data_IF_227647488198
#
_entry.id   IF_227647488198
#
_cell.length_a   1.000
_cell.length_b   1.000
_cell.length_c   1.000
_cell.angle_alpha   90.00
_cell.angle_beta   90.00
_cell.angle_gamma   90.00
#
_symmetry.space_group_name_H-M   'P 1'
#
loop_
_entity.id
_entity.type
_entity.pdbx_description
1 polymer ?
#
# COMPACT_ATOMS: atom_id res chain seq x y z
N UNK A 1 -13.78 19.15 18.49
CA UNK A 1 -13.87 19.62 17.30
C UNK A 1 -15.23 19.76 16.26
N UNK A 2 -15.40 17.87 15.59
CA UNK A 2 -16.25 18.10 14.88
C UNK A 2 -17.78 18.01 15.31
N UNK A 3 -17.60 17.50 16.73
CA UNK A 3 -18.81 18.30 17.47
C UNK A 3 -19.18 19.13 17.73
N UNK A 4 -18.60 20.17 18.62
CA UNK A 4 -18.48 21.93 18.17
C UNK A 4 -19.33 22.28 16.66
N UNK A 5 -18.82 22.13 15.74
CA UNK A 5 -19.36 22.54 14.47
C UNK A 5 -20.67 22.13 14.25
N UNK A 6 -20.71 20.45 14.36
CA UNK A 6 -22.33 19.89 14.89
C UNK A 6 -23.61 20.70 15.62
N UNK A 7 -23.04 21.28 16.57
CA UNK A 7 -24.04 22.00 17.90
C UNK A 7 -23.88 23.10 16.87
N UNK A 8 -22.71 24.23 17.28
CA UNK A 8 -22.73 25.61 17.31
C UNK A 8 -23.57 26.42 15.82
N UNK A 9 -22.81 25.35 14.97
CA UNK A 9 -22.67 25.91 13.56
C UNK A 9 -24.56 26.04 12.74
N UNK A 10 -25.42 26.66 12.89
CA UNK A 10 -26.83 26.45 12.33
C UNK A 10 -27.05 25.96 10.64
N UNK A 11 -26.25 26.74 9.87
CA UNK A 11 -26.27 26.74 8.05
C UNK A 11 -25.00 25.91 7.87
N UNK A 12 -24.63 24.85 7.48
CA UNK A 12 -23.51 23.87 7.44
C UNK A 12 -23.34 23.35 6.01
N UNK A 13 -22.72 23.16 5.47
CA UNK A 13 -22.55 21.88 4.49
C UNK A 13 -21.00 21.08 5.15
N UNK A 14 -20.73 19.94 4.84
CA UNK A 14 -19.70 19.24 5.55
C UNK A 14 -18.96 18.09 4.64
N UNK A 15 -17.94 18.22 3.65
CA UNK A 15 -17.37 17.35 3.39
C UNK A 15 -16.64 16.62 3.98
N UNK A 16 -16.76 15.25 4.22
CA UNK A 16 -15.73 14.29 4.56
C UNK A 16 -14.98 14.22 3.61
N UNK A 17 -13.21 13.35 4.24
CA UNK A 17 -12.58 12.88 3.28
C UNK A 17 -11.98 11.63 3.92
N UNK A 18 -11.63 10.94 3.64
CA UNK A 18 -11.12 9.91 4.72
C UNK A 18 -10.21 8.41 3.63
N UNK A 19 -9.48 7.63 3.65
CA UNK A 19 -9.22 6.86 3.51
C UNK A 19 -9.37 5.30 4.43
N UNK A 20 -9.85 5.90 5.46
CA UNK A 20 -10.22 4.77 6.49
C UNK A 20 -11.82 4.46 6.52
N UNK A 21 -11.81 3.16 6.05
CA UNK A 21 -13.61 2.73 5.53
C UNK A 21 -13.88 2.65 6.73
N UNK A 22 -13.36 2.63 8.10
CA UNK A 22 -13.90 2.04 9.18
C UNK A 22 -14.07 3.33 10.39
N UNK A 23 -13.51 4.25 9.53
CA UNK A 23 -13.64 5.87 10.65
C UNK A 23 -14.40 6.09 11.19
N UNK A 24 -15.71 6.13 10.45
CA UNK A 24 -17.39 6.29 11.09
C UNK A 24 -17.17 5.49 12.04
N UNK A 25 -17.05 3.94 12.12
CA UNK A 25 -17.30 3.16 13.27
C UNK A 25 -16.50 3.91 14.58
N UNK A 26 -15.06 4.18 14.09
CA UNK A 26 -14.08 4.96 15.56
C UNK A 26 -14.51 6.30 15.78
N UNK A 27 -15.92 6.97 15.31
CA UNK A 27 -16.15 7.76 16.11
C UNK A 27 -17.25 7.93 17.36
N UNK A 28 -17.11 8.86 18.25
CA UNK A 28 -17.90 8.83 19.10
C UNK A 28 -19.66 9.03 18.91
N UNK A 29 -20.49 8.17 19.75
CA UNK A 29 -21.72 7.97 19.53
C UNK A 29 -22.52 9.60 19.35
N UNK A 30 -22.40 10.31 19.96
CA UNK A 30 -23.18 11.93 19.74
C UNK A 30 -22.50 12.23 18.48
N UNK A 31 -21.26 12.25 17.83
CA UNK A 31 -20.96 12.93 16.80
C UNK A 31 -21.65 11.94 15.75
N UNK A 32 -21.69 10.76 15.33
CA UNK A 32 -22.78 9.76 14.80
C UNK A 32 -23.81 9.80 14.86
N UNK A 33 -24.74 10.02 15.92
CA UNK A 33 -25.94 10.35 15.85
C UNK A 33 -26.48 11.86 15.09
N UNK A 34 -25.68 12.67 14.89
CA UNK A 34 -25.75 14.02 14.26
C UNK A 34 -25.31 14.23 13.38
N UNK A 35 -24.31 13.22 12.46
CA UNK A 35 -23.63 13.92 11.57
C UNK A 35 -24.59 12.88 10.25
N UNK A 36 -24.65 11.45 10.87
CA UNK A 36 -25.48 10.60 9.48
C UNK A 36 -25.32 10.90 8.02
N UNK A 37 -23.70 10.75 7.95
CA UNK A 37 -23.56 10.86 6.30
C UNK A 37 -24.10 10.30 5.61
N UNK A 38 -24.10 10.72 4.32
CA UNK A 38 -24.20 10.12 2.89
C UNK A 38 -23.03 9.72 2.67
N UNK A 39 -22.67 8.35 2.02
CA UNK A 39 -21.32 8.23 1.91
C UNK A 39 -20.90 7.99 0.72
N UNK A 40 -20.43 8.50 0.13
CA UNK A 40 -19.81 8.09 -1.53
C UNK A 40 -18.41 7.21 -1.77
N UNK A 41 -18.09 6.18 -2.06
CA UNK A 41 -17.11 4.90 -1.79
C UNK A 41 -16.54 5.66 -3.38
N UNK A 42 -15.46 6.25 -3.80
CA UNK A 42 -14.24 5.70 -4.65
C UNK A 42 -13.42 4.27 -4.80
N UNK A 43 -14.06 3.44 -5.68
CA UNK A 43 -13.42 2.21 -5.65
C UNK A 43 -11.81 2.63 -6.43
N UNK A 44 -11.03 2.01 -6.28
CA UNK A 44 -9.60 1.19 -6.98
C UNK A 44 -10.08 1.69 -8.54
N UNK A 45 -9.12 1.97 -9.67
CA UNK A 45 -9.73 1.81 -10.97
C UNK A 45 -9.06 0.73 -11.30
N UNK A 46 -10.19 0.41 -12.27
CA UNK A 46 -9.68 -1.50 -13.22
C UNK A 46 -8.67 -0.85 -14.20
N UNK A 47 -8.22 -1.84 -14.65
CA UNK A 47 -6.80 -1.44 -16.05
C UNK A 47 -7.17 -0.56 -16.86
N UNK A 48 -8.57 -0.79 -17.23
CA UNK A 48 -9.16 0.18 -18.49
C UNK A 48 -9.14 1.94 -18.13
N UNK A 49 -9.70 1.87 -16.80
CA UNK A 49 -9.82 3.23 -16.17
C UNK A 49 -8.14 3.44 -16.17
N UNK A 50 -7.52 2.61 -15.51
CA UNK A 50 -6.27 2.78 -15.14
C UNK A 50 -5.46 3.44 -16.50
N UNK A 51 -5.31 2.52 -17.80
CA UNK A 51 -5.21 3.00 -18.89
C UNK A 51 -5.43 4.61 -19.60
N UNK A 52 -6.70 4.79 -19.44
CA UNK A 52 -7.56 6.05 -19.70
C UNK A 52 -6.67 7.00 -19.29
N UNK A 53 -6.66 6.69 -17.73
CA UNK A 53 -6.20 7.94 -16.53
C UNK A 53 -4.34 8.05 -17.47
N UNK A 54 -3.89 7.41 -17.07
CA UNK A 54 -2.23 7.19 -17.76
C UNK A 54 -2.58 7.74 -19.33
N UNK A 55 -2.86 7.66 -20.24
CA UNK A 55 -2.85 7.86 -21.72
C UNK A 55 -3.45 9.48 -21.90
N UNK A 56 -3.97 9.95 -21.06
CA UNK A 56 -4.54 11.41 -20.81
C UNK A 56 -3.33 12.26 -20.47
N UNK A 57 -2.81 11.78 -19.05
CA UNK A 57 -1.24 12.35 -18.62
C UNK A 57 -0.37 12.36 -19.59
N UNK A 58 -0.01 11.38 -20.40
CA UNK A 58 0.77 10.85 -21.10
C UNK A 58 0.83 12.25 -22.27
N UNK A 59 -0.44 12.26 -23.10
CA UNK A 59 -0.75 13.40 -23.90
C UNK A 59 -0.52 14.94 -23.45
N UNK A 60 -0.18 15.29 -21.93
CA UNK A 60 0.08 16.39 -21.29
C UNK A 60 1.49 16.79 -20.79
N UNK A 61 2.06 15.67 -20.53
CA UNK A 61 3.46 15.32 -20.49
C UNK A 61 4.67 14.94 -21.32
N UNK A 62 4.39 14.00 -22.24
CA UNK A 62 4.99 13.81 -23.22
C UNK A 62 4.89 14.32 -25.05
N UNK A 63 5.67 14.69 -25.61
CA UNK A 63 5.56 15.07 -26.71
C UNK A 63 5.07 13.83 -27.69
N UNK A 64 4.59 13.42 -28.59
CA UNK A 64 3.71 12.86 -29.13
C UNK A 64 4.68 11.88 -29.89
N UNK A 65 4.15 10.79 -29.61
CA UNK A 65 4.57 9.64 -30.80
C UNK A 65 6.62 9.19 -29.54
N UNK A 66 6.37 9.47 -28.66
CA UNK A 66 7.47 9.14 -27.94
C UNK A 66 7.36 8.03 -27.13
N UNK A 67 6.57 7.27 -26.47
CA UNK A 67 6.33 6.17 -26.33
C UNK A 67 6.21 5.60 -27.41
N UNK A 68 6.51 4.02 -27.15
CA UNK A 68 6.32 2.87 -27.73
C UNK A 68 5.56 2.17 -27.02
N UNK A 69 4.09 1.83 -27.56
CA UNK A 69 3.27 1.05 -27.24
C UNK A 69 3.58 -0.02 -26.28
N UNK A 70 4.45 -0.99 -26.13
CA UNK A 70 4.99 -1.80 -25.34
C UNK A 70 4.82 -1.53 -23.84
N UNK A 71 5.90 -0.18 -23.89
CA UNK A 71 6.03 0.32 -23.06
C UNK A 71 5.22 0.62 -22.18
N UNK A 72 3.92 1.48 -23.04
CA UNK A 72 2.98 2.26 -21.92
C UNK A 72 1.97 1.61 -21.53
N UNK A 73 1.70 -0.07 -22.13
CA UNK A 73 1.51 -1.29 -21.69
C UNK A 73 1.66 -1.98 -20.62
N UNK A 74 3.36 -1.96 -20.42
CA UNK A 74 4.06 -2.74 -19.08
C UNK A 74 3.95 -1.66 -17.81
N UNK A 75 3.62 -0.01 -18.05
CA UNK A 75 3.85 0.86 -16.95
C UNK A 75 1.88 0.67 -16.81
N UNK A 76 1.51 0.57 -17.87
CA UNK A 76 -0.42 0.58 -17.53
C UNK A 76 -0.87 -0.80 -16.30
N UNK A 77 -0.25 -1.71 -16.79
CA UNK A 77 -0.46 -3.24 -15.80
C UNK A 77 0.41 -3.02 -14.82
N UNK A 78 1.51 -2.58 -14.59
CA UNK A 78 2.29 -2.45 -12.83
C UNK A 78 1.66 -1.79 -12.62
N UNK A 79 0.71 -0.56 -12.99
CA UNK A 79 -0.04 0.51 -12.10
C UNK A 79 -1.06 -0.12 -11.64
N UNK A 80 -2.06 -0.82 -12.41
CA UNK A 80 -3.06 -0.95 -12.25
C UNK A 80 -2.96 -2.54 -11.28
N UNK A 81 -1.82 -3.04 -11.24
CA UNK A 81 -1.47 -4.09 -10.31
C UNK A 81 -1.26 -3.70 -8.69
N UNK A 82 -0.63 -2.71 -8.96
CA UNK A 82 -0.32 -2.27 -7.75
C UNK A 82 -1.81 -1.29 -7.40
N UNK A 83 -2.59 -0.83 -7.92
CA UNK A 83 -3.94 0.25 -7.48
C UNK A 83 -3.08 2.13 -7.32
N UNK A 84 -2.21 1.95 -7.33
CA UNK A 84 -1.70 3.51 -7.21
C UNK A 84 -1.39 4.21 -8.53
N UNK A 85 -1.94 5.00 -8.92
CA UNK A 85 -2.36 6.02 -9.79
C UNK A 85 -0.29 6.69 -10.11
N UNK A 86 -0.27 7.63 -9.10
CA UNK A 86 0.62 8.12 -8.30
C UNK A 86 2.30 7.28 -9.12
N UNK A 87 2.01 5.64 -8.67
CA UNK A 87 3.46 4.85 -8.91
C UNK A 87 3.22 5.41 -10.59
N UNK A 88 2.35 5.06 -10.77
CA UNK A 88 2.31 5.01 -12.59
C UNK A 88 2.83 6.23 -13.19
N UNK A 89 2.15 7.35 -12.68
CA UNK A 89 2.57 8.91 -13.23
C UNK A 89 4.57 8.76 -12.90
N UNK A 90 4.63 8.82 -11.56
CA UNK A 90 6.40 8.23 -11.68
C UNK A 90 7.14 7.79 -12.20
N UNK A 91 6.74 5.96 -12.82
CA UNK A 91 6.79 5.24 -13.52
C UNK A 91 7.12 5.68 -15.05
N UNK A 92 6.36 6.69 -15.64
CA UNK A 92 6.69 7.17 -17.03
C UNK A 92 7.00 8.71 -16.43
N UNK A 93 7.46 8.99 -15.42
CA UNK A 93 8.65 10.44 -15.82
C UNK A 93 9.45 9.68 -15.36
N UNK A 94 10.02 8.47 -14.33
CA UNK A 94 11.44 7.98 -14.63
C UNK A 94 12.03 7.34 -15.96
N UNK A 95 11.23 6.41 -16.76
CA UNK A 95 11.23 6.14 -18.15
C UNK A 95 12.05 7.20 -18.98
N UNK A 96 10.92 8.12 -18.77
CA UNK A 96 10.87 9.43 -19.91
C UNK A 96 12.61 10.17 -19.05
N UNK A 97 12.93 10.00 -17.59
CA UNK A 97 14.58 10.69 -17.64
C UNK A 97 15.55 9.44 -17.92
N UNK A 98 15.48 7.91 -17.82
CA UNK A 98 16.07 6.98 -18.27
C UNK A 98 16.31 7.63 -19.90
N UNK A 99 15.60 7.24 -20.67
CA UNK A 99 15.64 7.77 -21.98
C UNK A 99 16.61 8.93 -22.51
N UNK A 100 16.11 9.99 -21.82
CA UNK A 100 17.00 11.26 -21.40
C UNK A 100 18.50 11.19 -21.81
N UNK A 101 18.92 10.56 -20.34
CA UNK A 101 19.88 10.02 -19.99
C UNK A 101 20.68 9.51 -21.21
N UNK A 102 20.05 8.66 -21.83
CA UNK A 102 20.97 7.71 -22.99
C UNK A 102 20.70 8.96 -23.93
N UNK A 103 20.09 9.76 -24.02
CA UNK A 103 20.48 10.92 -25.42
C UNK A 103 19.23 10.27 -26.15
N UNK A 104 17.97 9.68 -26.05
CA UNK A 104 17.42 9.01 -26.79
C UNK A 104 15.91 9.50 -27.19
N UNK A 105 15.34 9.71 -28.10
CA UNK A 105 14.09 9.94 -28.19
C UNK A 105 13.01 9.47 -28.75
N UNK A 106 12.96 8.30 -28.31
CA UNK A 106 11.97 7.30 -27.64
C UNK A 106 12.18 6.91 -26.17
N UNK A 107 10.92 6.36 -25.83
CA UNK A 107 10.90 5.87 -24.71
C UNK A 107 10.54 4.27 -25.27
N UNK A 108 11.55 3.16 -24.93
CA UNK A 108 11.39 1.93 -25.01
C UNK A 108 10.93 0.83 -24.14
N UNK A 109 10.34 -0.18 -24.50
CA UNK A 109 10.35 -1.55 -23.52
C UNK A 109 11.37 -1.33 -22.06
N UNK A 110 12.67 -1.58 -22.56
CA UNK A 110 13.87 -1.61 -21.92
C UNK A 110 13.81 -0.20 -21.07
N UNK A 111 13.66 1.16 -21.21
CA UNK A 111 13.63 2.04 -20.35
C UNK A 111 12.27 1.56 -19.09
N UNK A 112 11.04 1.33 -19.56
CA UNK A 112 10.40 0.82 -18.90
C UNK A 112 10.26 -0.22 -17.69
N UNK A 113 11.11 -0.98 -17.81
CA UNK A 113 11.60 -2.30 -17.13
C UNK A 113 12.66 -1.49 -16.18
N UNK A 114 14.06 -0.89 -16.45
CA UNK A 114 15.23 -0.12 -15.93
C UNK A 114 14.07 0.55 -14.56
N UNK A 115 12.85 1.46 -15.10
CA UNK A 115 12.43 1.89 -14.21
C UNK A 115 11.50 1.73 -12.94
N UNK A 116 11.01 0.43 -13.64
CA UNK A 116 10.43 -0.43 -12.47
C UNK A 116 11.27 -0.84 -11.80
N UNK A 117 12.56 -1.43 -12.51
CA UNK A 117 13.57 -2.35 -11.41
C UNK A 117 14.31 -1.51 -10.34
N UNK A 118 14.30 0.24 -10.62
CA UNK A 118 14.83 1.09 -9.78
C UNK A 118 14.03 1.35 -8.72
N UNK A 119 12.71 1.34 -8.71
CA UNK A 119 11.74 1.69 -7.82
C UNK A 119 11.58 0.17 -6.71
N UNK A 120 11.66 -1.24 -7.62
CA UNK A 120 11.36 -2.17 -6.55
C UNK A 120 12.92 -2.17 -5.84
N UNK A 121 13.97 -1.53 -6.28
CA UNK A 121 15.34 -1.21 -5.49
C UNK A 121 15.04 -0.40 -4.46
N UNK A 122 14.44 0.46 -4.51
CA UNK A 122 13.93 1.13 -3.36
C UNK A 122 13.16 1.06 -2.16
N UNK A 123 11.94 -0.14 -2.85
CA UNK A 123 11.39 -0.84 -1.94
C UNK A 123 11.94 -1.63 -0.79
N UNK A 124 13.02 -2.36 -1.50
CA UNK A 124 14.25 -3.73 -1.16
C UNK A 124 14.66 -3.14 -0.19
N UNK A 125 15.36 -1.56 -0.40
CA UNK A 125 16.34 -0.78 0.50
C UNK A 125 15.25 -0.09 1.61
N UNK A 126 14.22 -0.11 1.59
CA UNK A 126 13.17 0.36 3.14
C UNK A 126 13.06 -1.08 3.45
N UNK A 127 13.49 -2.35 2.89
CA UNK A 127 13.57 -3.84 4.00
C UNK A 127 14.44 -3.44 4.74
N UNK A 128 15.94 -2.85 4.09
CA UNK A 128 17.31 -3.07 4.98
C UNK A 128 17.23 -2.12 5.97
N UNK A 129 16.25 -0.60 6.05
CA UNK A 129 16.25 -0.40 7.32
C UNK A 129 15.23 -0.83 8.48
N UNK A 130 14.99 -2.36 8.33
CA UNK A 130 14.37 -2.82 9.16
C UNK A 130 15.58 -3.31 10.27
N UNK A 131 15.94 -3.51 11.88
CA UNK A 131 16.91 -4.04 12.63
C UNK A 131 17.02 -5.33 12.68
N UNK A 132 17.74 -6.21 12.81
CA UNK A 132 18.20 -7.80 12.53
C UNK A 132 17.00 -8.17 13.41
N UNK A 133 16.24 -8.04 14.59
CA UNK A 133 15.03 -8.37 14.84
C UNK A 133 13.63 -8.57 14.15
N UNK A 134 14.10 -7.09 13.84
CA UNK A 134 12.13 -6.87 12.85
C UNK A 134 12.39 -7.76 11.17
N UNK A 135 13.52 -8.05 11.15
CA UNK A 135 14.10 -8.97 9.73
C UNK A 135 13.96 -10.56 9.96
N UNK A 136 14.08 -10.58 11.40
CA UNK A 136 14.32 -12.42 11.72
C UNK A 136 12.28 -12.75 11.98
N UNK A 137 12.05 -11.69 12.40
CA UNK A 137 10.49 -11.84 12.78
C UNK A 137 9.63 -11.66 11.29
N UNK A 138 10.06 -10.76 10.36
CA UNK A 138 9.34 -10.65 9.09
C UNK A 138 9.67 -12.08 8.21
N UNK A 139 11.04 -12.63 8.27
CA UNK A 139 10.78 -13.95 8.15
C UNK A 139 10.41 -14.88 8.55
N UNK A 140 10.36 -15.22 9.88
CA UNK A 140 9.43 -16.44 10.24
C UNK A 140 7.81 -15.76 9.59
N UNK A 141 7.22 -14.75 9.74
CA UNK A 141 6.08 -14.56 9.36
C UNK A 141 5.76 -15.32 7.78
N UNK A 142 6.73 -14.69 7.10
CA UNK A 142 6.72 -15.14 5.62
C UNK A 142 6.60 -16.93 5.17
N UNK A 143 7.68 -17.27 6.60
CA UNK A 143 7.30 -18.91 6.59
C UNK A 143 5.96 -19.29 7.34
N UNK A 144 5.86 -18.36 8.00
CA UNK A 144 4.26 -19.25 8.84
C UNK A 144 3.26 -17.92 8.68
N UNK A 145 2.97 -17.38 7.45
CA UNK A 145 1.97 -16.84 6.99
C UNK A 145 0.53 -17.37 7.70
N UNK A 146 -0.67 -16.06 8.01
CA UNK A 146 -2.21 -16.60 8.45
C UNK A 146 -2.32 -17.30 9.63
N UNK A 147 -1.17 -17.52 10.84
CA UNK A 147 -1.20 -17.65 11.81
C UNK A 147 -1.66 -16.56 12.95
N UNK A 148 -2.24 -17.27 14.23
CA UNK A 148 -2.33 -15.84 15.23
C UNK A 148 -1.07 -15.51 15.70
N UNK A 149 -1.43 -14.16 16.38
CA UNK A 149 -0.09 -13.48 16.82
C UNK A 149 0.64 -14.18 17.78
N UNK A 150 -0.01 -14.93 18.71
CA UNK A 150 0.70 -16.16 19.94
C UNK A 150 1.14 -17.27 19.60
N UNK A 151 0.33 -17.60 18.06
CA UNK A 151 1.62 -19.01 18.10
C UNK A 151 2.79 -18.29 16.99
N UNK A 152 2.89 -17.25 16.53
CA UNK A 152 4.02 -17.16 16.02
C UNK A 152 4.88 -16.13 16.85
N UNK A 153 3.99 -15.90 18.38
CA UNK A 153 5.55 -15.67 19.55
C UNK A 153 6.14 -16.86 20.05
N UNK A 154 5.28 -18.34 19.88
CA UNK A 154 5.81 -19.29 20.65
C UNK A 154 6.99 -19.87 19.58
N UNK A 155 6.65 -19.53 18.30
CA UNK A 155 7.39 -19.87 17.10
C UNK A 155 8.70 -19.28 17.71
N UNK A 156 8.71 -17.94 17.96
CA UNK A 156 9.53 -17.26 17.75
C UNK A 156 11.08 -17.34 19.00
N UNK A 157 10.25 -17.50 19.88
CA UNK A 157 10.39 -17.95 21.20
C UNK A 157 11.46 -19.46 20.83
N UNK A 158 11.01 -20.16 20.52
CA UNK A 158 11.49 -21.64 19.91
C UNK A 158 12.78 -21.78 19.19
N UNK A 159 12.74 -20.54 18.55
CA UNK A 159 14.08 -20.14 17.35
C UNK A 159 14.55 -19.41 17.74
N UNK A 160 14.67 -19.35 19.70
CA UNK A 160 15.56 -18.77 20.32
C UNK A 160 15.73 -16.98 20.12
N UNK A 161 14.34 -16.50 20.15
CA UNK A 161 13.90 -14.97 20.17
C UNK A 161 13.95 -14.57 21.31
N UNK A 162 14.94 -13.40 21.73
CA UNK A 162 15.06 -12.57 23.15
C UNK A 162 13.90 -11.88 23.64
N UNK A 163 13.12 -11.35 22.81
CA UNK A 163 11.94 -10.43 23.11
C UNK A 163 10.99 -10.79 24.01
N UNK A 164 10.26 -10.04 24.84
CA UNK A 164 8.81 -10.52 25.62
C UNK A 164 7.96 -10.37 24.30
N UNK A 165 6.68 -10.60 24.86
CA UNK A 165 5.64 -10.41 24.48
C UNK A 165 5.14 -9.27 23.61
N UNK A 166 5.43 -8.02 24.61
CA UNK A 166 4.84 -6.71 24.34
C UNK A 166 5.28 -5.97 23.69
N UNK A 167 7.02 -6.45 23.41
CA UNK A 167 8.01 -5.67 22.42
C UNK A 167 8.22 -6.78 21.33
N UNK A 168 7.35 -7.95 20.77
CA UNK A 168 7.32 -8.65 19.77
C UNK A 168 5.70 -7.97 19.13
N UNK A 169 5.17 -7.97 20.10
CA UNK A 169 3.63 -6.93 19.44
C UNK A 169 3.92 -5.56 18.81
N UNK A 170 5.00 -4.36 19.47
CA UNK A 170 5.44 -3.53 18.90
C UNK A 170 6.18 -3.68 17.62
N UNK A 171 7.00 -4.75 16.89
CA UNK A 171 7.41 -4.74 15.88
C UNK A 171 6.55 -5.08 15.45
N UNK A 172 5.68 -6.13 15.37
CA UNK A 172 4.21 -6.70 14.58
C UNK A 172 3.86 -5.36 14.20
N UNK A 173 3.82 -4.80 14.87
CA UNK A 173 2.96 -3.33 14.64
C UNK A 173 3.41 -2.10 13.74
N UNK A 174 5.04 -2.31 14.00
CA UNK A 174 5.70 -1.73 13.30
C UNK A 174 6.42 -2.09 11.72
N UNK A 175 6.44 -3.22 11.58
CA UNK A 175 6.33 -4.11 10.01
C UNK A 175 4.60 -4.28 9.89
N UNK A 176 3.47 -3.48 10.37
CA UNK A 176 2.39 -3.48 10.27
C UNK A 176 2.14 -2.08 9.16
N UNK A 177 2.75 -1.13 10.35
CA UNK A 177 2.63 0.18 9.46
C UNK A 177 3.25 0.61 8.26
N UNK A 178 4.35 -0.27 8.25
CA UNK A 178 5.55 0.05 7.14
C UNK A 178 5.46 -1.13 5.78
N UNK A 179 3.86 -1.77 5.95
CA UNK A 179 3.09 -3.00 5.07
C UNK A 179 3.68 -3.69 4.53
N UNK A 180 5.07 -4.16 5.18
CA UNK A 180 5.49 -5.54 5.14
C UNK A 180 4.13 -6.52 5.79
N UNK A 181 3.34 -6.84 6.56
CA UNK A 181 2.77 -7.52 6.94
C UNK A 181 1.19 -6.80 6.82
N UNK A 182 -0.05 -7.79 6.83
CA UNK A 182 -1.08 -7.32 7.61
C UNK A 182 -1.71 -8.04 8.69
N UNK A 183 -2.57 -7.30 9.34
CA UNK A 183 -3.11 -8.09 10.75
C UNK A 183 -4.76 -7.84 10.88
N UNK A 184 -5.04 -8.74 10.75
CA UNK A 184 -6.55 -8.61 11.15
C UNK A 184 -6.69 -9.26 12.82
N UNK A 185 -7.46 -7.98 13.30
CA UNK A 185 -8.28 -8.39 14.38
C UNK A 185 -9.23 -8.99 14.67
N UNK A 186 -9.13 -10.10 15.41
CA UNK A 186 -10.47 -11.11 15.32
C UNK A 186 -11.01 -10.80 17.30
N UNK A 187 -12.33 -10.50 17.12
CA UNK A 187 -12.63 -10.00 18.29
C UNK A 187 -14.07 -11.26 18.57
N UNK A 188 -14.13 -11.98 20.10
CA UNK A 188 -15.09 -12.65 20.08
C UNK A 188 -14.91 -14.07 20.15
N UNK A 189 -13.66 -14.32 20.26
CA UNK A 189 -13.79 -16.16 19.91
C UNK A 189 -13.74 -16.98 22.08
N UNK A 190 -13.22 -18.05 21.87
CA UNK A 190 -13.50 -18.92 23.13
C UNK A 190 -12.44 -18.53 23.93
N UNK A 191 -11.12 -17.96 22.38
CA UNK A 191 -9.67 -17.43 23.00
C UNK A 191 -9.58 -16.34 23.46
N UNK A 192 -10.78 -15.01 23.79
CA UNK A 192 -10.48 -13.68 23.64
C UNK A 192 -10.18 -13.18 22.19
N UNK A 193 -9.94 -11.62 22.44
CA UNK A 193 -9.10 -11.30 20.96
C UNK A 193 -8.44 -11.71 20.81
N UNK A 194 -8.19 -12.45 19.47
CA UNK A 194 -6.92 -12.13 19.03
C UNK A 194 -6.49 -11.43 17.89
N UNK A 195 -5.19 -11.67 17.07
CA UNK A 195 -5.28 -11.49 15.55
C UNK A 195 -4.44 -12.16 14.67
N UNK A 196 -4.74 -12.41 13.52
CA UNK A 196 -4.19 -12.78 12.97
C UNK A 196 -3.32 -12.42 11.66
N UNK A 197 -1.85 -13.22 11.41
CA UNK A 197 -0.61 -11.65 11.01
C UNK A 197 -0.59 -12.71 9.80
N UNK A 198 -1.28 -11.85 8.70
CA UNK A 198 -0.54 -12.37 7.17
C UNK A 198 1.01 -11.70 6.49
N UNK A 199 1.36 -12.37 5.93
CA UNK A 199 2.90 -11.63 5.29
C UNK A 199 2.31 -11.29 3.90
N UNK A 200 2.34 -9.85 4.09
CA UNK A 200 2.04 -9.03 2.66
C UNK A 200 2.85 -9.59 1.80
N UNK A 201 2.53 -10.01 0.56
CA UNK A 201 2.73 -10.57 -0.08
C UNK A 201 3.32 -9.97 -1.31
N UNK A 202 4.39 -9.83 -1.27
CA UNK A 202 5.25 -8.96 -2.42
C UNK A 202 4.12 -9.21 -3.80
N UNK A 203 3.77 -8.62 -4.71
CA UNK A 203 3.49 -8.77 -5.99
C UNK A 203 4.21 -9.34 -6.57
N UNK A 204 4.34 -10.56 -7.26
CA UNK A 204 4.51 -11.69 -8.38
C UNK A 204 5.70 -10.87 -8.84
N UNK A 205 6.99 -11.08 -8.56
CA UNK A 205 8.04 -10.91 -9.27
C UNK A 205 7.26 -10.87 -11.16
N UNK A 206 7.57 -9.90 -11.90
CA UNK A 206 7.06 -10.11 -13.09
C UNK A 206 8.60 -11.01 -13.85
N UNK A 207 9.44 -11.76 -13.14
CA UNK A 207 10.13 -12.79 -13.95
C UNK A 207 9.64 -14.45 -13.53
N UNK A 208 8.29 -14.19 -13.54
CA UNK A 208 7.55 -15.83 -13.38
C UNK A 208 6.28 -16.16 -14.23
N UNK A 209 6.23 -15.32 -15.71
CA UNK A 209 4.96 -15.23 -16.69
C UNK A 209 6.09 -15.61 -17.68
#
# INVERSE_FOLDING_TARGET
FLYDILEEIYKKSILLVTNNKEWLDDLDERVKSRLLPETLEFKPYNLAETKDVLKQRLGYAFVHGVWNDDAFELIVNKTASAQDIRLGLHLMRESGNIAEDKSLRKITLEHAQNAITKIDQFTIKRSSDLTEDEHDILNMIKKNSEKKIGDLYLTYKDQGGSLVYKSFQRKIEKLEKNKFISVKKISGGADGNTSIVKYATETKKLTEF
#
